data_IF_180663870046
#
_entry.id   IF_180663870046
#
_cell.length_a   1.000
_cell.length_b   1.000
_cell.length_c   1.000
_cell.angle_alpha   90.00
_cell.angle_beta   90.00
_cell.angle_gamma   90.00
#
_symmetry.space_group_name_H-M   'P 1'
#
loop_
_entity.id
_entity.type
_entity.pdbx_description
1 polymer ?
#
# COMPACT_ATOMS: atom_id res chain seq x y z
N UNK A 1 -33.81 34.22 -10.47
CA UNK A 1 -33.93 33.26 -9.09
C UNK A 1 -33.85 31.86 -9.71
N UNK A 2 -32.92 31.32 -10.88
CA UNK A 2 -32.74 30.50 -11.03
C UNK A 2 -30.63 29.96 -10.73
N UNK A 3 -29.96 30.89 -10.00
CA UNK A 3 -29.30 30.52 -9.86
C UNK A 3 -28.61 30.02 -8.44
N UNK A 4 -29.19 30.09 -7.81
CA UNK A 4 -29.62 30.01 -6.33
C UNK A 4 -29.73 28.12 -6.59
N UNK A 5 -30.66 28.01 -7.00
CA UNK A 5 -30.84 26.37 -7.19
C UNK A 5 -29.95 25.62 -7.60
N UNK A 6 -29.24 25.84 -8.79
CA UNK A 6 -28.12 25.62 -9.06
C UNK A 6 -26.68 25.06 -8.34
N UNK A 7 -26.47 26.52 -7.18
CA UNK A 7 -25.54 26.01 -6.32
C UNK A 7 -25.77 25.33 -4.73
N UNK A 8 -27.11 25.41 -4.41
CA UNK A 8 -27.45 23.76 -3.53
C UNK A 8 -27.35 22.81 -4.04
N UNK A 9 -27.75 22.25 -5.60
CA UNK A 9 -27.82 21.21 -5.96
C UNK A 9 -26.22 20.78 -6.23
N UNK A 10 -25.07 21.20 -6.53
CA UNK A 10 -24.16 20.92 -6.49
C UNK A 10 -22.92 20.80 -5.46
N UNK A 11 -23.21 22.20 -4.07
CA UNK A 11 -23.19 21.43 -3.22
C UNK A 11 -23.76 19.88 -2.37
N UNK A 12 -25.04 19.53 -2.76
CA UNK A 12 -25.64 18.64 -2.21
C UNK A 12 -24.86 17.40 -2.71
N UNK A 13 -24.35 17.15 -4.32
CA UNK A 13 -23.62 16.57 -4.94
C UNK A 13 -22.84 16.31 -4.26
N UNK A 14 -21.50 17.50 -3.99
CA UNK A 14 -20.21 17.35 -3.53
C UNK A 14 -20.39 17.06 -2.38
N UNK A 15 -21.23 17.43 -1.24
CA UNK A 15 -21.51 16.52 0.35
C UNK A 15 -21.79 15.35 -0.06
N UNK A 16 -22.65 14.81 -1.07
CA UNK A 16 -22.63 13.25 -0.88
C UNK A 16 -21.55 12.32 -1.56
N UNK A 17 -20.61 13.39 -2.48
CA UNK A 17 -19.33 12.56 -3.24
C UNK A 17 -18.53 12.31 -1.78
N UNK A 18 -18.11 13.23 -1.17
CA UNK A 18 -17.32 13.51 0.16
C UNK A 18 -17.54 11.91 0.93
N UNK A 19 -18.64 12.04 1.51
CA UNK A 19 -19.31 11.36 2.29
C UNK A 19 -18.91 9.69 1.99
N UNK A 20 -19.09 9.48 0.60
CA UNK A 20 -18.73 8.06 0.26
C UNK A 20 -17.05 8.33 -0.36
N UNK A 21 -16.79 9.21 -0.51
CA UNK A 21 -15.05 9.06 -0.84
C UNK A 21 -14.65 8.84 0.48
N UNK A 22 -15.05 9.63 1.75
CA UNK A 22 -14.66 9.31 2.74
C UNK A 22 -14.90 7.49 3.37
N UNK A 23 -16.05 6.99 3.26
CA UNK A 23 -16.63 5.88 3.67
C UNK A 23 -15.89 4.84 2.72
N UNK A 24 -15.66 4.94 1.27
CA UNK A 24 -14.95 4.19 0.51
C UNK A 24 -13.29 3.90 1.62
N UNK A 25 -12.68 5.43 0.97
CA UNK A 25 -11.43 5.46 2.07
C UNK A 25 -11.48 4.57 3.15
N UNK A 26 -12.29 5.14 3.97
CA UNK A 26 -12.40 3.85 5.04
C UNK A 26 -12.30 2.38 5.36
N UNK A 27 -13.57 1.58 4.01
CA UNK A 27 -13.33 0.82 3.93
C UNK A 27 -12.09 -0.02 3.11
N UNK A 28 -11.39 0.59 2.15
CA UNK A 28 -10.34 0.28 1.24
C UNK A 28 -9.05 0.17 2.55
N UNK A 29 -8.88 1.37 2.96
CA UNK A 29 -7.87 1.36 4.78
C UNK A 29 -7.93 0.62 5.46
N UNK A 30 -9.22 0.14 5.83
CA UNK A 30 -9.41 -0.58 7.32
C UNK A 30 -9.41 -2.09 6.83
N UNK A 31 -9.87 -2.17 5.49
CA UNK A 31 -10.51 -4.13 5.21
C UNK A 31 -9.51 -4.62 4.17
N UNK A 32 -9.82 -3.68 3.27
CA UNK A 32 -8.99 -4.60 1.92
C UNK A 32 -7.99 -4.43 2.15
N UNK A 33 -6.56 -3.24 2.46
CA UNK A 33 -5.26 -3.28 2.31
C UNK A 33 -4.99 -4.24 3.74
N UNK A 34 -5.59 -4.25 4.71
CA UNK A 34 -5.07 -5.58 5.44
C UNK A 34 -5.10 -6.94 5.18
N UNK A 35 -6.04 -7.09 4.77
CA UNK A 35 -7.01 -8.48 3.76
C UNK A 35 -5.51 -8.86 3.03
N UNK A 36 -5.43 -7.95 1.79
CA UNK A 36 -4.15 -8.52 0.84
C UNK A 36 -2.97 -8.35 1.86
N UNK A 37 -2.45 -7.42 2.18
CA UNK A 37 -1.71 -7.27 3.33
C UNK A 37 -0.74 -8.55 3.93
N UNK A 38 -1.69 -9.16 5.07
CA UNK A 38 -1.32 -9.90 5.75
C UNK A 38 -0.89 -11.85 4.79
N UNK A 39 -1.59 -12.13 3.83
CA UNK A 39 -1.64 -13.23 2.92
C UNK A 39 -0.29 -12.91 2.25
N UNK A 40 0.01 -11.65 1.55
CA UNK A 40 1.31 -11.45 0.82
C UNK A 40 2.48 -10.77 1.96
N UNK A 41 2.26 -10.57 2.82
CA UNK A 41 3.39 -10.84 4.04
C UNK A 41 4.01 -12.57 4.37
N UNK A 42 3.00 -13.04 5.14
CA UNK A 42 3.11 -14.22 4.97
C UNK A 42 3.86 -15.07 3.56
N UNK A 43 2.84 -14.77 3.00
CA UNK A 43 3.30 -15.40 1.60
C UNK A 43 4.95 -14.77 1.32
N UNK A 44 5.09 -13.73 0.87
CA UNK A 44 7.17 -13.70 1.00
C UNK A 44 7.62 -13.83 2.06
N UNK A 45 7.18 -13.41 2.94
CA UNK A 45 8.61 -14.71 4.24
C UNK A 45 8.60 -15.47 4.10
N UNK A 46 7.31 -16.50 3.90
CA UNK A 46 7.72 -18.01 3.31
C UNK A 46 9.01 -18.25 2.02
N UNK A 47 8.31 -17.80 1.18
CA UNK A 47 9.18 -17.50 -0.15
C UNK A 47 10.77 -17.34 0.20
N UNK A 48 10.89 -16.25 1.14
CA UNK A 48 12.33 -15.89 1.73
C UNK A 48 12.63 -16.83 2.62
N UNK A 49 12.20 -17.93 3.62
CA UNK A 49 12.73 -18.63 4.24
C UNK A 49 13.11 -20.18 3.16
N UNK A 50 12.15 -20.51 2.37
CA UNK A 50 12.50 -21.38 1.38
C UNK A 50 13.91 -21.15 0.77
N UNK A 51 14.08 -20.05 -0.05
CA UNK A 51 15.04 -19.68 -1.14
C UNK A 51 16.04 -19.09 -0.09
N UNK A 52 16.11 -19.08 0.88
CA UNK A 52 17.08 -19.35 2.12
C UNK A 52 17.93 -20.69 2.68
N UNK A 53 16.97 -21.59 2.17
CA UNK A 53 17.89 -22.79 2.15
C UNK A 53 18.83 -23.46 1.30
N UNK A 54 19.61 -24.29 1.95
CA UNK A 54 20.68 -24.46 1.08
C UNK A 54 20.55 -25.08 -0.20
N UNK A 55 19.57 -26.10 -0.50
CA UNK A 55 18.95 -27.01 -1.45
C UNK A 55 18.79 -25.80 -2.74
N UNK A 56 18.44 -24.58 -2.42
CA UNK A 56 17.94 -23.60 -3.17
C UNK A 56 18.78 -22.50 -3.62
N UNK A 57 20.05 -22.27 -2.71
CA UNK A 57 21.14 -21.45 -3.24
C UNK A 57 21.42 -21.42 -4.50
N UNK A 58 21.82 -22.54 -4.90
CA UNK A 58 22.55 -23.26 -6.16
C UNK A 58 22.47 -22.51 -7.42
N UNK A 59 20.82 -21.93 -7.22
CA UNK A 59 20.61 -21.25 -8.99
C UNK A 59 20.97 -19.87 -8.67
N UNK A 60 21.11 -18.99 -9.51
CA UNK A 60 20.90 -17.49 -10.22
C UNK A 60 19.69 -17.14 -9.86
N UNK A 61 18.61 -17.92 -10.44
CA UNK A 61 17.22 -17.09 -10.02
C UNK A 61 16.97 -17.26 -8.93
N UNK A 62 17.26 -17.98 -7.94
CA UNK A 62 17.06 -18.09 -6.76
C UNK A 62 17.37 -17.23 -5.89
N UNK A 63 18.58 -16.44 -6.39
CA UNK A 63 18.79 -14.94 -5.44
C UNK A 63 18.14 -14.02 -6.08
N UNK A 64 17.77 -13.91 -7.60
CA UNK A 64 16.90 -12.99 -7.44
C UNK A 64 15.40 -12.97 -7.61
N UNK A 65 14.45 -13.81 -7.29
CA UNK A 65 13.74 -14.59 -6.23
C UNK A 65 13.84 -14.42 -4.97
N UNK A 66 14.57 -14.44 -4.15
CA UNK A 66 14.88 -13.81 -2.87
C UNK A 66 14.83 -12.45 -3.32
N UNK A 67 15.63 -11.70 -3.30
CA UNK A 67 15.69 -10.12 -3.75
C UNK A 67 13.83 -9.45 -3.96
N UNK A 68 13.44 -10.41 -5.07
CA UNK A 68 11.97 -10.01 -5.36
C UNK A 68 11.01 -10.10 -3.94
N UNK A 69 11.46 -11.53 -3.38
CA UNK A 69 10.04 -11.55 -2.31
C UNK A 69 10.93 -10.26 -0.97
N UNK A 70 11.89 -10.00 -1.15
CA UNK A 70 12.00 -9.05 -0.32
C UNK A 70 11.65 -7.65 -0.48
N UNK A 71 11.29 -7.42 -1.66
CA UNK A 71 11.40 -5.92 -2.50
C UNK A 71 9.74 -6.12 -2.18
N UNK A 72 8.98 -6.96 -2.29
CA UNK A 72 7.94 -7.02 -1.87
C UNK A 72 7.05 -7.26 -0.79
N UNK A 73 8.00 -7.77 0.35
CA UNK A 73 7.35 -7.84 1.69
C UNK A 73 7.42 -6.18 2.42
N UNK A 74 8.42 -5.41 1.24
CA UNK A 74 8.93 -3.90 2.48
C UNK A 74 7.88 -3.08 1.87
N UNK A 75 7.22 -3.57 0.05
CA UNK A 75 6.32 -2.51 -0.41
C UNK A 75 4.81 -3.28 0.77
N UNK A 76 4.94 -4.56 0.91
CA UNK A 76 3.53 -4.61 1.86
C UNK A 76 3.70 -4.22 3.09
N UNK A 77 4.43 -4.22 3.74
CA UNK A 77 5.10 -3.21 5.08
C UNK A 77 4.62 -2.21 5.01
N UNK A 78 4.77 -1.36 3.96
CA UNK A 78 4.81 -0.06 4.01
C UNK A 78 3.41 0.31 3.68
N UNK A 79 2.59 -0.34 3.08
CA UNK A 79 1.24 -0.14 2.79
C UNK A 79 0.38 -0.61 4.34
N UNK A 80 1.24 -1.35 4.79
CA UNK A 80 0.00 -2.01 5.96
C UNK A 80 0.05 -0.22 6.94
N UNK A 81 1.43 -0.33 7.18
CA UNK A 81 1.74 0.92 7.90
C UNK A 81 1.00 1.74 7.63
N UNK A 82 0.49 2.72 6.00
CA UNK A 82 -0.21 3.65 5.59
C UNK A 82 -1.84 3.15 6.29
N UNK A 83 -2.34 2.24 5.83
CA UNK A 83 -3.04 1.61 6.71
C UNK A 83 -3.37 1.80 7.93
N UNK A 84 -2.69 1.34 9.08
CA UNK A 84 -2.32 1.71 10.50
C UNK A 84 -2.59 3.63 10.75
N UNK A 85 -1.89 4.28 9.77
CA UNK A 85 -2.08 5.69 10.02
C UNK A 85 -3.58 6.14 9.98
N UNK A 86 -4.32 5.66 8.63
CA UNK A 86 -5.50 6.26 8.33
C UNK A 86 -6.03 5.82 9.60
N UNK A 87 -6.18 4.03 9.83
CA UNK A 87 -7.26 3.93 11.50
C UNK A 87 -7.15 4.75 12.57
N UNK A 88 -5.60 5.19 12.63
CA UNK A 88 -5.57 6.22 13.76
C UNK A 88 -6.24 7.13 13.78
N UNK A 89 -6.40 8.01 12.31
CA UNK A 89 -6.85 9.17 12.01
C UNK A 89 -8.48 9.03 11.93
N UNK A 90 -8.65 7.98 12.06
CA UNK A 90 -10.33 7.72 12.13
C UNK A 90 -10.61 7.87 13.50
N UNK A 91 -9.62 7.37 14.13
CA UNK A 91 -10.20 7.05 16.01
C UNK A 91 -9.66 8.70 16.32
N UNK A 92 -8.25 9.47 16.45
CA UNK A 92 -8.16 10.68 16.79
C UNK A 92 -7.68 11.53 14.84
N UNK A 93 -8.38 12.40 15.07
CA UNK A 93 -8.45 13.25 13.79
C UNK A 93 -6.90 14.20 13.98
N UNK A 94 -6.58 14.75 14.84
CA UNK A 94 -5.71 15.42 15.10
C UNK A 94 -4.08 14.77 14.97
N UNK A 95 -4.05 13.95 15.76
CA UNK A 95 -2.59 13.09 16.16
C UNK A 95 -2.57 12.15 14.93
N UNK A 96 -3.71 11.89 13.91
CA UNK A 96 -3.47 11.09 12.73
C UNK A 96 -3.22 11.62 11.62
N UNK A 97 -3.54 13.07 11.51
CA UNK A 97 -3.08 13.86 10.42
C UNK A 97 -1.52 14.33 10.70
N UNK A 98 -1.38 14.86 11.52
CA UNK A 98 0.15 15.07 12.03
C UNK A 98 1.29 13.91 11.81
N UNK A 99 0.44 12.67 11.98
CA UNK A 99 1.53 11.32 11.50
C UNK A 99 1.21 11.08 10.18
N UNK A 100 0.11 11.54 9.62
CA UNK A 100 -0.10 11.25 7.89
C UNK A 100 0.42 12.05 6.79
N UNK A 101 1.18 13.32 7.84
CA UNK A 101 1.61 14.55 7.08
C UNK A 101 2.89 13.98 6.85
N UNK A 102 3.62 13.45 7.94
CA UNK A 102 4.99 13.21 7.91
C UNK A 102 5.31 11.99 7.21
N UNK A 103 4.78 10.78 7.88
CA UNK A 103 4.62 9.98 7.40
C UNK A 103 4.47 9.42 5.91
N UNK A 104 3.52 10.66 5.22
CA UNK A 104 2.87 9.87 3.78
C UNK A 104 4.61 10.50 3.09
N UNK A 105 5.44 11.47 3.26
CA UNK A 105 6.16 11.71 2.04
C UNK A 105 6.71 10.40 1.87
N UNK A 106 7.61 10.20 3.37
CA UNK A 106 8.68 8.96 3.73
C UNK A 106 7.84 7.64 2.63
N UNK A 107 6.75 7.40 2.80
CA UNK A 107 6.00 6.17 2.55
C UNK A 107 5.33 6.22 1.45
N UNK A 108 5.25 7.49 0.32
CA UNK A 108 5.55 7.61 -0.94
C UNK A 108 6.40 7.38 -1.90
N UNK A 109 7.80 8.20 -1.32
CA UNK A 109 8.90 7.80 -1.83
C UNK A 109 9.88 6.21 -1.94
N UNK A 110 9.49 5.71 -0.41
CA UNK A 110 9.95 4.45 -0.54
C UNK A 110 9.10 3.44 -1.00
N UNK A 111 7.54 3.68 -1.61
CA UNK A 111 6.65 2.84 -2.48
C UNK A 111 7.08 2.77 -3.95
N UNK A 112 7.33 4.48 -4.55
CA UNK A 112 8.16 4.37 -6.06
C UNK A 112 9.31 3.51 -6.21
N UNK A 113 10.44 3.65 -4.94
CA UNK A 113 11.40 3.16 -5.34
C UNK A 113 11.51 1.81 -5.27
N UNK A 114 10.47 1.02 -4.28
CA UNK A 114 10.82 -0.05 -3.97
C UNK A 114 9.67 -0.75 -5.51
N UNK A 115 9.02 -0.16 -5.94
CA UNK A 115 8.40 -0.36 -7.13
C UNK A 115 8.85 -0.75 -8.31
N UNK A 116 10.08 0.26 -8.39
CA UNK A 116 10.95 0.49 -9.23
C UNK A 116 11.52 -0.91 -9.62
N UNK A 117 12.35 -1.01 -7.93
CA UNK A 117 12.82 -2.15 -7.83
C UNK A 117 12.50 -3.50 -8.34
N UNK A 118 10.96 -3.78 -7.92
CA UNK A 118 10.53 -5.12 -8.26
C UNK A 118 10.28 -5.28 -9.69
N UNK A 119 10.12 -4.24 -10.08
CA UNK A 119 9.67 -4.11 -12.08
C UNK A 119 11.24 -4.04 -12.26
N UNK A 120 12.41 -3.80 -11.97
CA UNK A 120 13.61 -4.17 -12.58
C UNK A 120 13.86 -5.93 -12.34
N UNK A 121 14.04 -5.76 -11.15
CA UNK A 121 13.78 -7.51 -10.85
C UNK A 121 12.92 -8.42 -11.79
N UNK A 122 12.02 -8.27 -12.04
CA UNK A 122 10.86 -8.51 -12.42
C UNK A 122 11.44 -8.88 -14.05
N UNK A 123 11.93 -7.97 -14.21
CA UNK A 123 12.44 -8.17 -15.80
C UNK A 123 13.68 -8.71 -15.98
N UNK A 124 14.40 -8.74 -15.29
CA UNK A 124 16.00 -9.52 -14.90
C UNK A 124 15.16 -11.16 -15.34
N UNK A 125 14.56 -11.31 -14.28
CA UNK A 125 13.84 -12.92 -13.55
C UNK A 125 12.85 -13.41 -15.32
N UNK A 126 13.11 -12.20 -15.92
CA UNK A 126 12.42 -13.17 -17.55
C UNK A 126 12.92 -13.33 -18.23
N UNK A 127 14.46 -12.47 -18.03
CA UNK A 127 15.36 -12.70 -19.38
C UNK A 127 16.41 -13.80 -18.81
N UNK A 128 16.54 -13.92 -18.10
CA UNK A 128 17.33 -15.14 -17.06
C UNK A 128 16.31 -16.69 -17.40
#
# INVERSE_FOLDING_TARGET
MNTLTTITSVSLKHVKEKDIFETVQHIIGFYLIPIICLPGLIGNILCICVFLSDTMKRFSTTKFLLYLAISDTFKLSNDLLYSLVLIIQSINTEFGQELFHMLYRYCHYVNQVVTLCTAYLTLILAIE
#
